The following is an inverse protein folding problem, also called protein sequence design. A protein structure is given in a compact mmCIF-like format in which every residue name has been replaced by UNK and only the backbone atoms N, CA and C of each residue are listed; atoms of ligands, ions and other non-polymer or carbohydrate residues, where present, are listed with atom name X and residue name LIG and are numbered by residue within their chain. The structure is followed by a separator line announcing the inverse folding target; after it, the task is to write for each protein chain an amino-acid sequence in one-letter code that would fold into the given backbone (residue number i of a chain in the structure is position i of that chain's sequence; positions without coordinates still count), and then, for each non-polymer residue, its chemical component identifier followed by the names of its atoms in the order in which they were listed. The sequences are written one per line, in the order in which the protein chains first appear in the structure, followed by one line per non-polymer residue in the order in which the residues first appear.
data_IF_698215808383
#
_entry.id   IF_698215808383
#
_cell.length_a   1.000
_cell.length_b   1.000
_cell.length_c   1.000
_cell.angle_alpha   90.00
_cell.angle_beta   90.00
_cell.angle_gamma   90.00
#
_symmetry.space_group_name_H-M   'P 1'
#
loop_
_entity.id
_entity.type
_entity.pdbx_description
1 polymer ?
#
# COMPACT_ATOMS: atom_id res chain seq x y z
N UNK A 1 21.20 14.88 68.76
CA UNK A 1 20.70 13.81 67.70
C UNK A 1 19.54 13.63 67.12
N UNK A 2 19.14 14.21 65.87
CA UNK A 2 18.21 13.75 65.24
C UNK A 2 18.50 13.09 63.72
N UNK A 3 18.07 12.30 63.67
CA UNK A 3 17.56 11.37 62.49
C UNK A 3 16.43 11.38 61.76
N UNK A 4 16.20 11.49 60.37
CA UNK A 4 15.44 11.03 59.50
C UNK A 4 15.90 11.53 57.87
N UNK A 5 16.26 10.84 56.85
CA UNK A 5 16.56 11.11 55.42
C UNK A 5 15.01 10.47 54.91
N UNK A 6 14.61 11.46 54.37
CA UNK A 6 13.22 11.14 53.56
C UNK A 6 13.46 11.37 51.99
N UNK A 7 13.72 10.25 51.60
CA UNK A 7 13.70 9.42 50.32
C UNK A 7 13.13 10.75 49.00
N UNK A 8 14.16 10.91 48.31
CA UNK A 8 14.07 11.96 46.94
C UNK A 8 13.99 10.35 46.29
N UNK A 9 12.39 10.31 45.72
CA UNK A 9 12.32 9.31 44.64
C UNK A 9 13.61 9.70 43.30
N UNK A 10 13.70 8.79 42.36
CA UNK A 10 14.30 8.60 41.34
C UNK A 10 12.77 8.66 40.77
N UNK A 11 12.15 9.32 39.60
CA UNK A 11 11.71 8.48 38.42
C UNK A 11 11.80 8.34 37.50
N UNK A 12 12.75 7.19 37.13
CA UNK A 12 12.97 6.57 35.92
C UNK A 12 11.79 7.06 34.53
N UNK A 13 11.43 7.32 33.58
CA UNK A 13 10.98 7.81 32.82
C UNK A 13 11.37 6.39 31.70
N UNK A 14 10.68 5.29 31.88
CA UNK A 14 10.99 4.34 30.78
C UNK A 14 10.73 5.21 29.48
N UNK A 15 10.99 5.55 28.31
CA UNK A 15 10.78 5.86 26.83
C UNK A 15 10.92 4.44 26.02
N UNK A 16 9.69 3.65 26.56
CA UNK A 16 9.19 2.62 24.92
C UNK A 16 9.26 3.10 23.92
N UNK A 17 10.12 3.45 23.09
CA UNK A 17 10.50 3.08 21.64
C UNK A 17 9.59 2.13 21.32
N UNK A 18 8.76 2.29 20.89
CA UNK A 18 7.64 1.45 20.23
C UNK A 18 7.88 1.29 18.43
N UNK A 19 9.07 0.59 18.28
CA UNK A 19 9.68 0.44 16.74
C UNK A 19 8.23 0.30 15.74
N UNK A 20 7.83 1.21 14.91
CA UNK A 20 6.64 1.22 13.98
C UNK A 20 7.49 -0.30 13.17
N UNK A 21 7.12 -1.35 12.78
CA UNK A 21 7.72 -2.32 11.73
C UNK A 21 7.42 -2.01 10.42
N UNK A 22 7.84 -1.25 9.72
CA UNK A 22 7.49 -0.50 8.68
C UNK A 22 7.48 -2.20 7.81
N UNK A 23 6.06 -2.39 7.25
CA UNK A 23 5.77 -3.45 6.44
C UNK A 23 6.31 -3.16 4.92
N UNK A 24 7.30 -3.72 4.45
CA UNK A 24 7.98 -3.91 3.32
C UNK A 24 6.60 -4.39 2.17
N UNK A 25 6.74 -4.73 1.16
CA UNK A 25 6.28 -5.27 -0.61
C UNK A 25 5.96 -6.80 0.76
N UNK A 26 5.03 -7.31 0.47
CA UNK A 26 4.47 -8.27 0.63
C UNK A 26 3.33 -8.90 -0.60
N UNK A 27 2.99 -10.30 -0.03
CA UNK A 27 1.77 -10.70 -1.18
C UNK A 27 0.41 -10.91 -0.05
N UNK A 28 0.53 -10.09 1.15
CA UNK A 28 -1.07 -10.01 2.10
C UNK A 28 -2.05 -9.45 0.94
N UNK A 29 -3.50 -10.14 1.10
CA UNK A 29 -4.72 -9.49 0.46
C UNK A 29 -5.25 -10.57 1.08
N UNK A 30 -6.69 -10.49 0.18
CA UNK A 30 -8.04 -11.08 0.32
C UNK A 30 -7.70 -13.02 0.59
N UNK A 31 -8.24 -14.06 0.71
CA UNK A 31 -8.45 -14.80 0.45
C UNK A 31 -9.24 -15.10 -0.96
N UNK A 32 -9.78 -13.83 -1.27
CA UNK A 32 -10.66 -14.56 -2.77
C UNK A 32 -10.23 -14.00 -3.54
N UNK A 33 -8.45 -13.09 -3.12
CA UNK A 33 -8.10 -12.70 -4.76
C UNK A 33 -7.78 -13.78 -6.22
N UNK A 34 -7.93 -15.25 -5.15
CA UNK A 34 -7.48 -16.44 -6.21
C UNK A 34 -6.04 -16.51 -6.78
N UNK A 35 -5.56 -16.66 -8.21
CA UNK A 35 -4.00 -16.92 -8.84
C UNK A 35 -4.11 -16.15 -9.65
N UNK A 36 -3.04 -15.73 -10.03
CA UNK A 36 -2.52 -15.18 -11.78
C UNK A 36 -3.09 -13.57 -11.78
N UNK A 37 -3.39 -13.11 -10.72
CA UNK A 37 -4.22 -11.93 -11.30
C UNK A 37 -3.52 -10.71 -11.48
N UNK A 38 -1.71 -10.75 -10.18
CA UNK A 38 -1.43 -9.48 -10.18
C UNK A 38 -0.68 -9.44 -11.42
N UNK A 39 -0.38 -10.24 -12.42
CA UNK A 39 0.20 -10.20 -13.74
C UNK A 39 -0.62 -9.46 -14.66
N UNK A 40 -1.97 -10.61 -14.56
CA UNK A 40 -3.16 -9.84 -15.38
C UNK A 40 -3.54 -7.89 -15.40
N UNK A 41 -2.88 -7.93 -14.02
CA UNK A 41 -3.46 -6.53 -13.63
C UNK A 41 -2.53 -5.65 -13.94
N UNK A 42 -1.04 -5.92 -13.73
CA UNK A 42 -0.06 -4.99 -14.17
C UNK A 42 0.35 -4.95 -16.02
N UNK A 43 -0.63 -6.05 -16.60
CA UNK A 43 -0.86 -5.85 -17.75
C UNK A 43 -1.86 -4.92 -18.54
N UNK A 44 -2.58 -4.51 -17.25
CA UNK A 44 -3.85 -3.35 -17.65
C UNK A 44 -2.92 -1.59 -17.54
N UNK A 45 -2.43 -2.22 -15.90
CA UNK A 45 -1.80 -0.97 -15.48
C UNK A 45 -0.71 -0.12 -16.71
N UNK A 46 0.26 -1.02 -17.46
CA UNK A 46 0.70 -0.83 -18.59
C UNK A 46 0.25 0.22 -19.33
N UNK A 47 -1.12 -0.36 -19.83
CA UNK A 47 -2.11 0.85 -20.73
C UNK A 47 -2.16 2.23 -20.37
N UNK A 48 -1.80 2.34 -18.79
CA UNK A 48 -1.87 4.04 -18.25
C UNK A 48 -1.10 4.77 -19.12
N UNK A 49 -1.56 6.51 -19.10
CA UNK A 49 -0.95 7.37 -19.49
C UNK A 49 0.32 7.35 -18.67
N UNK A 50 1.28 8.06 -18.96
CA UNK A 50 2.34 7.75 -17.86
C UNK A 50 2.20 9.18 -17.32
N UNK A 51 2.22 9.88 -17.57
CA UNK A 51 1.68 11.55 -17.21
C UNK A 51 0.36 12.13 -16.07
N UNK A 52 -0.46 10.62 -16.34
CA UNK A 52 -1.65 11.22 -15.54
C UNK A 52 -1.65 11.10 -14.15
N UNK A 53 -1.92 11.67 -13.73
CA UNK A 53 -1.63 11.66 -11.80
C UNK A 53 -2.72 11.18 -10.99
N UNK A 54 -2.61 10.28 -10.06
CA UNK A 54 -3.87 9.35 -9.51
C UNK A 54 -3.53 10.32 -8.00
N UNK A 55 -4.46 10.32 -7.48
CA UNK A 55 -4.61 10.73 -6.14
C UNK A 55 -4.84 9.33 -4.57
N UNK A 56 -4.72 9.33 -3.69
CA UNK A 56 -5.07 8.90 -2.26
C UNK A 56 -6.82 8.49 -2.55
N UNK A 57 -6.78 6.98 -1.97
CA UNK A 57 -7.86 6.69 -1.70
C UNK A 57 -8.57 6.35 -3.12
N UNK A 58 -7.72 5.74 -4.57
CA UNK A 58 -8.18 5.53 -5.71
C UNK A 58 -8.34 4.37 -6.02
N UNK A 59 -9.20 3.63 -6.96
CA UNK A 59 -9.01 2.44 -7.70
C UNK A 59 -8.38 2.94 -8.46
N UNK A 60 -7.98 2.30 -9.30
CA UNK A 60 -7.41 2.48 -10.82
C UNK A 60 -7.73 1.69 -11.79
N UNK A 61 -7.06 0.17 -11.65
CA UNK A 61 -7.89 -0.65 -12.42
C UNK A 61 -8.31 -1.89 -12.01
N UNK A 62 -8.92 -2.71 -12.50
CA UNK A 62 -9.81 -4.31 -11.80
C UNK A 62 -9.69 -5.16 -12.83
N UNK A 63 -9.35 -6.15 -12.92
CA UNK A 63 -9.86 -7.21 -13.62
C UNK A 63 -10.61 -8.33 -13.24
N UNK A 64 -10.69 -9.43 -13.93
CA UNK A 64 -11.95 -10.46 -13.71
C UNK A 64 -11.95 -11.22 -12.64
N UNK A 65 -12.99 -10.97 -12.19
CA UNK A 65 -12.94 -11.72 -10.73
C UNK A 65 -12.47 -11.08 -9.86
N UNK A 66 -13.09 -9.52 -9.71
CA UNK A 66 -12.33 -8.58 -8.64
C UNK A 66 -11.39 -8.21 -8.24
N UNK A 67 -10.25 -8.26 -8.45
CA UNK A 67 -8.94 -7.52 -8.05
C UNK A 67 -8.84 -6.58 -8.34
N UNK A 68 -8.27 -5.85 -7.84
CA UNK A 68 -8.18 -4.41 -8.46
C UNK A 68 -6.97 -3.71 -7.61
N UNK A 69 -6.51 -2.81 -8.31
CA UNK A 69 -5.29 -1.98 -7.83
C UNK A 69 -5.41 -0.64 -7.39
N UNK A 70 -5.43 -0.06 -6.44
CA UNK A 70 -5.84 1.14 -5.61
C UNK A 70 -4.31 1.52 -4.64
N UNK A 71 -4.37 3.07 -5.02
CA UNK A 71 -3.63 3.98 -4.35
C UNK A 71 -3.90 4.60 -2.59
N UNK A 72 -3.42 4.01 -1.71
CA UNK A 72 -3.76 4.22 -0.32
C UNK A 72 -2.39 4.90 0.34
N UNK A 73 -2.91 5.51 1.51
CA UNK A 73 -1.88 6.47 2.06
C UNK A 73 -1.25 7.22 1.30
N UNK A 74 -1.84 7.79 0.48
CA UNK A 74 -0.66 8.97 0.35
C UNK A 74 -0.87 10.27 0.57
N UNK A 75 -0.06 10.98 1.19
CA UNK A 75 0.38 12.03 1.83
C UNK A 75 -0.70 13.40 1.02
N UNK A 76 -1.17 14.17 1.56
CA UNK A 76 -2.24 15.29 1.41
C UNK A 76 -1.59 16.34 -0.13
N UNK A 77 -1.95 16.02 -1.21
CA UNK A 77 -1.56 17.40 -2.09
C UNK A 77 -0.02 16.20 -2.82
N UNK A 78 0.00 15.26 -2.62
CA UNK A 78 0.97 14.29 -3.19
C UNK A 78 0.39 13.55 -4.46
N UNK A 79 0.69 13.04 -5.70
CA UNK A 79 0.15 12.15 -6.54
C UNK A 79 0.69 11.19 -6.69
N UNK A 80 0.69 9.96 -7.76
CA UNK A 80 1.39 9.17 -7.97
C UNK A 80 1.35 9.33 -9.37
N UNK A 81 2.21 8.97 -10.50
CA UNK A 81 1.96 9.01 -11.77
C UNK A 81 2.03 7.54 -12.55
N UNK A 82 1.60 7.51 -13.37
CA UNK A 82 0.90 6.35 -14.53
C UNK A 82 1.95 6.02 -14.27
N UNK A 83 3.33 6.10 -14.97
CA UNK A 83 4.62 5.86 -14.93
C UNK A 83 5.13 5.10 -13.48
N UNK A 84 5.48 5.72 -12.47
CA UNK A 84 5.28 5.18 -11.04
C UNK A 84 4.59 3.84 -11.12
N UNK A 85 2.74 4.00 -10.90
CA UNK A 85 1.94 3.00 -10.63
C UNK A 85 2.31 1.57 -11.51
N UNK A 86 2.80 1.91 -13.12
CA UNK A 86 3.26 0.40 -13.92
C UNK A 86 4.67 -0.59 -13.19
N UNK A 87 5.96 1.13 -12.67
CA UNK A 87 7.04 0.22 -12.15
C UNK A 87 6.71 -0.13 -10.62
N UNK A 88 5.91 0.10 -9.70
CA UNK A 88 5.35 -0.86 -8.61
C UNK A 88 4.36 -1.72 -8.86
N UNK A 89 3.53 -2.04 -9.66
CA UNK A 89 2.69 -3.11 -10.28
C UNK A 89 3.79 -3.97 -10.73
N UNK A 90 4.71 -3.68 -11.24
CA UNK A 90 5.96 -4.57 -11.90
C UNK A 90 6.97 -5.29 -10.63
N UNK A 91 6.70 -4.18 -9.74
CA UNK A 91 7.79 -5.06 -8.46
C UNK A 91 6.50 -5.91 -7.73
N UNK A 92 5.09 -5.81 -7.30
CA UNK A 92 4.41 -6.87 -6.95
C UNK A 92 4.73 -8.06 -8.00
N UNK A 93 4.76 -8.03 -9.07
CA UNK A 93 4.64 -9.23 -9.82
C UNK A 93 6.42 -10.14 -9.61
N UNK A 94 7.14 -9.34 -9.55
CA UNK A 94 8.75 -9.85 -9.66
C UNK A 94 8.73 -10.05 -8.33
N UNK A 95 8.43 -9.52 -6.98
CA UNK A 95 8.30 -10.40 -5.66
C UNK A 95 7.55 -11.58 -5.89
N UNK A 96 6.67 -12.08 -6.62
CA UNK A 96 6.51 -13.51 -6.96
C UNK A 96 5.33 -13.52 -6.25
N UNK A 97 4.19 -12.52 -6.11
CA UNK A 97 3.02 -12.71 -5.69
C UNK A 97 1.88 -12.85 -6.33
N UNK A 98 1.34 -13.75 -6.64
CA UNK A 98 0.59 -15.14 -7.64
C UNK A 98 -0.73 -13.98 -8.02
N UNK A 99 -1.40 -13.07 -6.91
CA UNK A 99 -2.26 -12.34 -6.97
C UNK A 99 -2.99 -11.13 -6.27
N UNK A 100 -2.60 -11.20 -5.24
CA UNK A 100 -2.86 -9.69 -3.95
C UNK A 100 -1.31 -9.58 -3.56
N UNK A 101 -1.09 -8.54 -3.07
CA UNK A 101 0.21 -8.20 -2.21
C UNK A 101 -0.28 -6.65 -2.46
N UNK A 102 1.06 -5.65 -1.69
CA UNK A 102 1.01 -4.25 -1.67
C UNK A 102 2.81 -3.61 -1.55
N UNK A 103 2.86 -2.98 -2.64
CA UNK A 103 4.36 -2.01 -2.28
C UNK A 103 4.31 -0.42 -1.96
N UNK A 104 4.78 -0.42 -1.03
CA UNK A 104 5.58 1.10 -0.96
C UNK A 104 6.10 1.79 -1.46
N UNK A 105 5.56 2.79 -1.99
CA UNK A 105 6.59 3.98 -2.54
C UNK A 105 8.01 4.18 -2.35
N UNK A 106 8.04 4.76 -1.18
CA UNK A 106 9.56 4.93 -0.56
C UNK A 106 9.78 4.48 1.09
N UNK A 107 11.00 4.23 1.82
CA UNK A 107 11.49 3.88 2.74
C UNK A 107 10.85 2.30 3.07
N UNK A 108 10.06 1.65 2.32
CA UNK A 108 9.96 0.35 2.50
C UNK A 108 8.24 0.45 3.31
N UNK A 109 7.53 1.30 3.46
CA UNK A 109 6.84 1.46 4.90
C UNK A 109 5.38 1.94 3.76
N UNK A 110 4.58 0.68 3.95
CA UNK A 110 3.11 1.09 3.07
C UNK A 110 2.38 2.41 3.54
N UNK A 111 2.68 2.64 5.21
CA UNK A 111 1.67 4.33 5.90
C UNK A 111 2.33 5.34 5.38
N UNK A 112 3.83 5.17 4.65
CA UNK A 112 3.80 6.38 3.78
C UNK A 112 3.30 6.45 2.35
N UNK A 113 2.27 5.15 2.19
CA UNK A 113 1.78 5.66 0.73
C UNK A 113 2.53 3.64 0.29
N UNK A 114 1.60 3.06 -0.33
CA UNK A 114 1.29 2.32 -0.95
C UNK A 114 0.27 1.84 -2.17
N UNK A 115 0.73 0.80 -3.08
CA UNK A 115 0.41 0.78 -4.42
C UNK A 115 -0.49 -0.73 -3.88
N UNK A 116 -1.63 -0.91 -3.89
CA UNK A 116 -2.53 -2.08 -2.99
C UNK A 116 -3.14 -2.96 -4.60
N UNK A 117 -2.71 -4.24 -4.28
CA UNK A 117 -3.94 -4.87 -5.42
C UNK A 117 -4.25 -5.93 -4.57
N UNK A 118 -6.31 -5.93 -4.54
CA UNK A 118 -6.83 -6.72 -3.83
C UNK A 118 -7.93 -6.93 -4.29
N UNK A 119 -8.83 -7.63 -3.37
CA UNK A 119 -10.26 -8.61 -3.83
C UNK A 119 -10.96 -6.86 -3.53
N UNK A 120 -11.87 -6.82 -4.61
CA UNK A 120 -13.21 -5.51 -3.86
C UNK A 120 -14.58 -6.12 -4.76
N UNK A 121 -15.88 -6.30 -3.70
CA UNK A 121 -16.99 -6.13 -4.37
C UNK A 121 -17.67 -5.42 -5.18
N UNK A 122 -16.85 -3.85 -5.51
CA UNK A 122 -17.14 -3.07 -6.15
C UNK A 122 -15.73 -2.71 -6.92
N UNK A 123 -15.91 -2.88 -8.16
CA UNK A 123 -15.48 -2.45 -9.36
C UNK A 123 -16.11 -0.97 -9.96
N UNK A 124 -15.22 -0.35 -10.49
CA UNK A 124 -15.06 0.90 -10.95
C UNK A 124 -14.78 0.64 -12.60
N UNK A 125 -15.59 1.54 -13.28
CA UNK A 125 -15.39 1.78 -15.14
C UNK A 125 -16.78 1.28 -15.83
N UNK A 126 -17.76 0.74 -15.29
CA UNK A 126 -18.94 0.33 -15.54
C UNK A 126 -18.43 -0.32 -16.82
N UNK A 127 -17.84 -1.69 -16.50
CA UNK A 127 -17.53 -2.36 -17.68
C UNK A 127 -15.83 -2.49 -17.81
N UNK A 128 -15.28 -1.27 -17.79
CA UNK A 128 -13.75 -1.00 -18.20
C UNK A 128 -13.21 -1.14 -17.56
N UNK A 129 -11.58 -1.63 -18.09
CA UNK A 129 -10.54 -2.08 -16.93
C UNK A 129 -9.86 -1.02 -16.23
N UNK A 130 -10.22 0.17 -16.77
CA UNK A 130 -9.55 0.95 -16.02
C UNK A 130 -10.84 2.27 -15.15
N UNK A 131 -10.36 2.49 -13.91
CA UNK A 131 -11.12 3.58 -13.41
C UNK A 131 -10.85 4.91 -14.27
N UNK A 132 -12.57 5.75 -14.19
CA UNK A 132 -12.43 6.82 -14.02
C UNK A 132 -11.32 7.71 -12.67
N UNK A 133 -10.90 8.62 -13.51
CA UNK A 133 -9.87 9.32 -12.30
C UNK A 133 -10.17 10.95 -12.64
#
# INVERSE_FOLDING_TARGET
MFAKFSQLGLWAAILSLAGVNALGINCLGSSQCGSGKSADLQAVLETLPDEQVFLDDVQIACVFGGVCAFLQNIPAGEGVTGAQIKSLGQQIVDHGCQSCGSVPFQNNDVSEGELTFNFSNTVCGDGDLICPT
#
